data_IF_087929712622
#
_entry.id   IF_087929712622
#
_cell.length_a   1.000
_cell.length_b   1.000
_cell.length_c   1.000
_cell.angle_alpha   90.00
_cell.angle_beta   90.00
_cell.angle_gamma   90.00
#
_symmetry.space_group_name_H-M   'P 1'
#
loop_
_entity.id
_entity.type
_entity.pdbx_description
1 polymer ?
#
# COMPACT_ATOMS: atom_id res chain seq x y z
N UNK A 1 23.50 -23.39 -55.99
CA UNK A 1 23.96 -22.08 -55.19
C UNK A 1 22.26 -21.56 -54.67
N UNK A 2 21.64 -21.71 -53.43
CA UNK A 2 20.19 -21.27 -53.26
C UNK A 2 20.93 -20.50 -52.05
N UNK A 3 20.95 -19.01 -51.86
CA UNK A 3 21.40 -18.13 -50.65
C UNK A 3 19.66 -17.80 -50.29
N UNK A 4 19.42 -18.24 -48.93
CA UNK A 4 18.27 -18.15 -48.15
C UNK A 4 18.43 -17.18 -47.06
N UNK A 5 17.47 -16.52 -47.33
CA UNK A 5 17.60 -15.04 -46.44
C UNK A 5 17.09 -15.45 -45.28
N UNK A 6 17.27 -15.59 -43.81
CA UNK A 6 16.85 -15.68 -42.78
C UNK A 6 15.78 -14.12 -42.33
N UNK A 7 14.74 -14.05 -41.71
CA UNK A 7 14.21 -12.73 -41.28
C UNK A 7 14.74 -12.72 -39.85
N UNK A 8 15.25 -10.99 -40.04
CA UNK A 8 15.58 -10.65 -38.65
C UNK A 8 14.54 -9.84 -38.06
N UNK A 9 13.94 -10.72 -37.08
CA UNK A 9 12.89 -9.86 -36.00
C UNK A 9 13.73 -8.75 -35.54
N UNK A 10 13.12 -7.61 -35.54
CA UNK A 10 13.69 -6.21 -34.64
C UNK A 10 12.56 -6.01 -33.36
N UNK A 11 12.88 -7.00 -32.49
CA UNK A 11 12.25 -6.26 -30.86
C UNK A 11 12.68 -4.68 -30.38
N UNK A 12 11.28 -4.22 -31.19
CA UNK A 12 11.04 -2.88 -30.87
C UNK A 12 10.54 -2.39 -29.41
N UNK A 13 11.63 -2.45 -28.46
CA UNK A 13 10.84 -2.62 -27.20
C UNK A 13 10.29 -0.87 -26.73
N UNK A 14 8.65 -0.74 -26.20
CA UNK A 14 8.33 0.00 -26.39
C UNK A 14 8.30 0.64 -24.47
N UNK A 15 9.45 1.71 -24.62
CA UNK A 15 9.84 2.65 -23.72
C UNK A 15 7.92 3.25 -22.75
N UNK A 16 7.27 2.32 -22.13
CA UNK A 16 6.59 3.12 -21.50
C UNK A 16 7.77 4.08 -20.62
N UNK A 17 6.65 5.59 -20.63
CA UNK A 17 7.06 6.46 -20.37
C UNK A 17 6.03 6.78 -19.34
N UNK A 18 6.40 6.56 -17.71
CA UNK A 18 6.48 6.96 -16.52
C UNK A 18 5.70 7.71 -16.33
N UNK A 19 4.58 8.54 -15.82
CA UNK A 19 4.19 9.60 -15.71
C UNK A 19 4.05 10.05 -14.49
N UNK A 20 5.63 10.95 -14.39
CA UNK A 20 6.00 11.43 -13.36
C UNK A 20 5.39 12.37 -12.66
N UNK A 21 4.26 11.77 -11.36
CA UNK A 21 3.83 12.74 -10.68
C UNK A 21 4.44 13.79 -9.71
N UNK A 22 4.07 15.13 -10.70
CA UNK A 22 4.96 16.49 -10.04
C UNK A 22 4.64 16.70 -8.59
N UNK A 23 5.51 15.83 -7.65
CA UNK A 23 5.35 15.83 -6.42
C UNK A 23 6.78 17.15 -6.25
N UNK A 24 5.79 17.95 -5.26
CA UNK A 24 6.80 18.73 -4.15
C UNK A 24 7.70 18.25 -3.65
N UNK A 25 9.11 18.39 -3.92
CA UNK A 25 9.66 18.17 -2.85
C UNK A 25 9.76 18.23 -1.29
N UNK A 26 9.50 17.63 -0.90
CA UNK A 26 9.25 17.29 1.21
C UNK A 26 8.14 17.47 1.06
N UNK A 27 7.37 17.06 0.52
CA UNK A 27 5.95 16.97 0.78
C UNK A 27 5.10 15.23 0.82
N UNK A 28 5.03 14.15 2.06
CA UNK A 28 4.56 13.33 2.33
C UNK A 28 3.26 13.64 1.72
N UNK A 29 2.64 12.93 0.67
CA UNK A 29 1.04 12.88 0.07
C UNK A 29 0.63 11.26 0.92
N UNK A 30 -0.97 11.26 1.27
CA UNK A 30 -1.32 10.23 1.43
C UNK A 30 -2.68 10.00 1.14
N UNK A 31 -3.04 9.32 0.76
CA UNK A 31 -4.87 9.14 0.05
C UNK A 31 -5.07 7.86 -0.01
N UNK A 32 -6.60 7.63 0.01
CA UNK A 32 -7.05 6.60 -0.57
C UNK A 32 -7.14 6.31 -2.28
N UNK A 33 -6.64 5.57 -2.90
CA UNK A 33 -6.32 5.87 -4.44
C UNK A 33 -7.99 4.35 -4.80
N UNK A 34 -8.39 3.66 -3.98
CA UNK A 34 -9.31 2.94 -4.59
C UNK A 34 -10.03 2.07 -3.33
N UNK A 35 -11.56 2.21 -3.12
CA UNK A 35 -12.47 2.10 -4.88
C UNK A 35 -12.82 4.05 -4.75
N UNK A 36 -13.31 4.16 -5.92
CA UNK A 36 -13.55 5.54 -6.20
C UNK A 36 -15.07 6.28 -5.63
N UNK A 37 -14.87 7.09 -5.29
CA UNK A 37 -15.96 7.83 -4.46
C UNK A 37 -17.42 7.85 -5.58
N UNK A 38 -19.01 7.67 -5.48
CA UNK A 38 -19.64 7.44 -5.90
C UNK A 38 -19.86 6.74 -7.22
N UNK A 39 -19.16 5.58 -7.38
CA UNK A 39 -19.08 4.62 -8.33
C UNK A 39 -19.82 3.43 -7.85
N UNK A 40 -20.41 2.66 -8.87
CA UNK A 40 -21.10 1.51 -8.56
C UNK A 40 -20.39 0.60 -9.24
N UNK A 41 -20.06 -0.50 -7.94
CA UNK A 41 -19.00 -1.48 -8.48
C UNK A 41 -20.06 -2.96 -8.13
N UNK A 42 -19.10 -3.98 -8.95
CA UNK A 42 -19.89 -5.54 -8.65
C UNK A 42 -19.31 -5.77 -7.58
N UNK A 43 -20.48 -6.77 -7.09
CA UNK A 43 -20.25 -7.40 -5.73
C UNK A 43 -18.74 -8.06 -5.61
N UNK A 44 -18.20 -9.05 -4.70
CA UNK A 44 -16.69 -9.59 -4.82
C UNK A 44 -16.16 -10.34 -3.56
N UNK A 45 -16.24 -11.32 -3.76
CA UNK A 45 -15.74 -11.80 -2.48
C UNK A 45 -14.32 -11.65 -2.00
N UNK A 46 -13.70 -10.83 -2.98
CA UNK A 46 -12.17 -10.25 -2.80
C UNK A 46 -12.47 -8.46 -3.23
N UNK A 47 -13.01 -7.72 -2.70
CA UNK A 47 -13.32 -6.84 -3.37
C UNK A 47 -11.86 -5.79 -2.83
N UNK A 48 -11.02 -5.24 -3.20
CA UNK A 48 -10.02 -4.25 -3.03
C UNK A 48 -10.03 -3.10 -2.68
N UNK A 49 -9.00 -2.38 -1.47
CA UNK A 49 -8.95 -1.39 -1.37
C UNK A 49 -7.35 -0.73 -1.18
N UNK A 50 -7.15 0.20 -1.63
CA UNK A 50 -5.73 0.69 -2.03
C UNK A 50 -5.45 2.30 -1.46
N UNK A 51 -4.11 2.39 0.00
CA UNK A 51 -4.13 3.76 -0.22
C UNK A 51 -2.68 4.08 -1.11
N UNK A 52 -2.45 5.03 -1.43
CA UNK A 52 -1.27 5.27 -2.11
C UNK A 52 -0.75 6.73 -1.09
N UNK A 53 0.86 5.97 -1.15
CA UNK A 53 1.59 7.39 -0.29
C UNK A 53 2.82 7.77 -1.37
N UNK A 54 2.77 9.27 -1.80
CA UNK A 54 3.79 9.74 -3.08
C UNK A 54 4.43 10.89 -1.88
N UNK A 55 5.85 10.65 -2.30
CA UNK A 55 7.08 10.91 -1.75
C UNK A 55 7.33 10.02 -0.77
N UNK A 56 7.22 8.84 -0.77
CA UNK A 56 7.34 7.71 0.38
C UNK A 56 8.48 7.98 1.24
N UNK A 57 9.65 8.20 0.40
CA UNK A 57 11.14 8.91 1.41
C UNK A 57 10.86 9.59 2.34
N UNK A 58 9.78 10.71 2.50
CA UNK A 58 9.66 11.94 3.51
C UNK A 58 8.79 11.25 4.81
N UNK A 59 8.64 10.14 4.73
CA UNK A 59 7.99 8.80 6.08
C UNK A 59 9.37 8.83 7.01
N UNK A 60 9.94 8.59 6.53
CA UNK A 60 11.63 7.85 7.38
C UNK A 60 10.90 8.66 8.69
N UNK A 61 10.84 9.94 9.21
CA UNK A 61 11.38 10.56 10.36
C UNK A 61 9.97 10.72 10.74
N UNK A 62 8.72 10.22 10.18
CA UNK A 62 7.35 10.76 10.57
C UNK A 62 6.39 9.12 11.26
N UNK A 63 7.05 8.57 11.11
CA UNK A 63 6.42 6.67 11.25
C UNK A 63 4.79 6.45 10.56
N UNK A 64 4.50 6.74 9.83
CA UNK A 64 2.97 6.88 9.81
C UNK A 64 2.24 5.82 10.03
N UNK A 65 1.40 6.08 10.42
CA UNK A 65 0.32 4.69 10.27
C UNK A 65 -1.33 4.99 9.61
N UNK A 66 -1.62 3.98 9.29
CA UNK A 66 -3.21 4.35 8.88
C UNK A 66 -4.12 3.12 9.43
N UNK A 67 -5.42 3.96 10.39
CA UNK A 67 -6.38 2.99 10.92
C UNK A 67 -7.61 3.20 9.79
N UNK A 68 -7.92 1.98 9.60
CA UNK A 68 -9.47 1.71 8.89
C UNK A 68 -10.65 1.23 9.25
N UNK A 69 -11.62 1.53 8.90
CA UNK A 69 -12.73 0.36 8.75
C UNK A 69 -13.61 0.81 7.64
N UNK A 70 -14.34 -0.16 7.23
CA UNK A 70 -15.38 -0.21 6.19
C UNK A 70 -16.43 -0.85 6.71
N UNK A 71 -17.19 -0.11 6.52
CA UNK A 71 -18.74 -0.35 7.33
C UNK A 71 -19.70 -0.50 5.78
N UNK A 72 -20.84 -1.16 6.21
CA UNK A 72 -22.29 -1.52 5.51
C UNK A 72 -23.13 -0.06 6.20
N UNK A 73 -23.26 0.50 4.90
CA UNK A 73 -24.18 2.14 5.35
C UNK A 73 -25.32 1.88 4.58
N UNK A 74 -25.98 0.78 4.21
CA UNK A 74 -27.31 0.97 2.90
C UNK A 74 -28.52 0.77 4.21
N UNK A 75 -28.65 0.20 5.67
CA UNK A 75 -29.83 1.10 6.52
C UNK A 75 -29.32 1.45 7.51
N UNK A 76 -28.49 2.42 7.51
CA UNK A 76 -27.96 3.47 8.21
C UNK A 76 -28.74 4.52 8.29
N UNK A 77 -29.08 4.89 9.53
CA UNK A 77 -29.35 4.47 10.49
C UNK A 77 -30.32 3.02 10.93
N UNK A 78 -30.89 2.26 11.89
CA UNK A 78 -29.90 1.11 12.78
C UNK A 78 -28.84 0.36 12.77
N UNK A 79 -28.78 0.00 11.14
CA UNK A 79 -28.25 -1.22 11.63
C UNK A 79 -26.80 -0.86 10.77
N UNK A 80 -25.21 -0.83 11.31
CA UNK A 80 -24.71 -0.85 10.84
C UNK A 80 -23.53 -1.90 11.31
N UNK A 81 -23.23 -2.92 9.70
CA UNK A 81 -22.37 -3.87 9.98
C UNK A 81 -20.70 -3.53 9.87
N UNK A 82 -19.95 -4.24 10.43
CA UNK A 82 -18.56 -4.01 10.06
C UNK A 82 -18.19 -4.77 9.08
N UNK A 83 -17.49 -4.41 8.20
CA UNK A 83 -16.76 -5.71 6.98
C UNK A 83 -15.61 -6.00 7.22
N UNK A 84 -14.67 -4.94 7.73
CA UNK A 84 -13.25 -4.60 7.62
C UNK A 84 -13.10 -3.80 8.73
N UNK A 85 -11.67 -4.06 9.67
CA UNK A 85 -11.26 -3.21 10.17
C UNK A 85 -9.68 -3.57 10.24
N UNK A 86 -8.73 -2.72 10.64
CA UNK A 86 -7.48 -2.79 10.69
C UNK A 86 -6.99 -1.46 10.67
N UNK A 87 -5.35 -1.64 10.86
CA UNK A 87 -4.59 -0.86 11.07
C UNK A 87 -3.13 -0.76 9.76
N UNK A 88 -2.88 0.13 9.19
CA UNK A 88 -1.32 -0.59 8.73
C UNK A 88 -0.02 0.44 9.32
N UNK A 89 0.92 0.20 9.55
CA UNK A 89 1.98 0.24 10.10
C UNK A 89 3.00 0.28 9.19
N UNK A 90 3.42 1.65 8.96
CA UNK A 90 4.62 1.83 7.38
C UNK A 90 5.50 1.00 7.84
N UNK A 91 6.43 0.53 7.21
CA UNK A 91 7.69 0.15 6.86
C UNK A 91 8.39 1.11 6.61
N UNK A 92 9.21 1.94 6.96
CA UNK A 92 10.07 2.63 5.67
C UNK A 92 11.05 2.44 5.29
N UNK A 93 12.02 1.60 5.45
CA UNK A 93 12.59 0.78 4.84
C UNK A 93 12.27 0.64 3.54
N UNK A 94 10.66 0.05 2.83
CA UNK A 94 10.43 -0.43 2.03
C UNK A 94 9.87 1.16 1.46
N UNK A 95 9.13 1.86 2.15
CA UNK A 95 8.27 3.11 1.47
C UNK A 95 9.20 3.68 0.76
N UNK A 96 10.69 4.25 1.26
CA UNK A 96 11.95 4.70 0.65
C UNK A 96 12.12 4.33 -0.43
N UNK A 97 12.65 2.58 -0.50
CA UNK A 97 12.59 2.60 -2.04
C UNK A 97 11.75 1.93 -3.03
N UNK A 98 10.25 2.62 -2.56
CA UNK A 98 9.38 2.49 -3.44
C UNK A 98 8.57 3.84 -3.89
N UNK A 99 8.63 4.28 -5.04
CA UNK A 99 7.50 5.52 -4.78
C UNK A 99 6.85 5.71 -6.14
N UNK A 100 5.16 5.80 -6.20
CA UNK A 100 4.40 5.71 -5.02
C UNK A 100 4.51 4.25 -4.04
N UNK A 101 4.44 4.56 -2.77
CA UNK A 101 3.88 3.32 -2.10
C UNK A 101 2.66 2.98 -1.69
N UNK A 102 2.39 1.70 -1.83
CA UNK A 102 1.27 1.08 -1.67
C UNK A 102 0.71 0.20 -0.36
N UNK A 103 -0.27 0.86 0.29
CA UNK A 103 -0.80 -0.11 1.39
C UNK A 103 -2.18 -1.05 1.17
N UNK A 104 -2.14 -1.99 1.10
CA UNK A 104 -3.71 -2.62 0.49
C UNK A 104 -4.41 -3.89 1.22
N UNK A 105 -5.48 -3.81 0.68
CA UNK A 105 -6.02 -5.08 1.71
C UNK A 105 -7.51 -5.25 0.94
N UNK A 106 -8.12 -6.86 1.17
CA UNK A 106 -9.12 -6.60 0.48
C UNK A 106 -10.36 -7.13 1.51
N UNK A 107 -11.74 -7.22 1.58
CA UNK A 107 -12.91 -7.59 2.30
C UNK A 107 -14.05 -8.02 1.17
N UNK A 108 -14.72 -8.74 2.10
CA UNK A 108 -16.19 -9.39 1.55
C UNK A 108 -17.00 -8.06 1.30
N UNK A 109 -17.37 -7.62 -0.17
CA UNK A 109 -18.66 -7.34 -0.25
C UNK A 109 -19.59 -7.80 -1.23
N UNK A 110 -20.27 -8.40 -0.44
CA UNK A 110 -22.15 -9.32 -0.86
C UNK A 110 -23.36 -8.32 -0.79
N UNK A 111 -24.12 -8.85 -2.25
CA UNK A 111 -25.13 -8.00 -1.87
C UNK A 111 -24.84 -6.55 -2.45
N UNK A 112 -26.29 -5.95 -2.89
CA UNK A 112 -26.55 -4.62 -2.82
C UNK A 112 -26.59 -4.24 -2.03
N UNK A 113 -25.41 -2.63 -1.89
CA UNK A 113 -25.53 -1.48 -0.88
C UNK A 113 -24.50 -0.67 -0.75
N UNK A 114 -24.95 0.05 -0.41
CA UNK A 114 -23.73 1.45 0.02
C UNK A 114 -23.20 1.08 1.17
N UNK A 115 -21.64 1.33 0.82
CA UNK A 115 -20.27 1.15 1.47
C UNK A 115 -19.59 2.12 1.69
N UNK A 116 -19.29 2.61 3.03
CA UNK A 116 -18.41 3.18 3.33
C UNK A 116 -16.95 3.11 4.21
N UNK A 117 -15.91 3.30 3.29
CA UNK A 117 -14.39 3.26 3.70
C UNK A 117 -14.24 4.68 5.08
N UNK A 118 -14.09 4.63 5.82
CA UNK A 118 -13.48 5.39 7.42
C UNK A 118 -12.23 5.33 7.16
N UNK A 119 -11.35 5.98 7.81
CA UNK A 119 -10.03 6.00 7.58
C UNK A 119 -9.40 7.14 8.45
N UNK A 120 -8.04 6.95 8.44
CA UNK A 120 -7.44 8.11 9.61
C UNK A 120 -6.13 7.80 9.29
N UNK A 121 -5.25 8.72 8.80
CA UNK A 121 -3.84 8.54 8.68
C UNK A 121 -3.31 9.54 9.87
N UNK A 122 -2.45 8.94 10.58
CA UNK A 122 -1.53 9.39 12.22
C UNK A 122 -0.06 9.80 11.67
N UNK A 123 1.07 10.16 12.25
CA UNK A 123 2.45 10.38 12.06
C UNK A 123 3.06 10.94 13.31
N UNK A 124 4.28 10.88 13.59
CA UNK A 124 5.33 11.30 14.32
C UNK A 124 5.62 12.70 13.90
N UNK A 125 6.22 13.23 14.69
CA UNK A 125 7.08 14.56 14.23
C UNK A 125 7.82 15.56 15.65
N UNK A 126 9.15 15.88 15.49
CA UNK A 126 9.21 16.57 16.27
C UNK A 126 8.49 18.12 16.87
N UNK A 127 8.08 17.94 17.99
CA UNK A 127 7.51 19.03 18.30
C UNK A 127 8.42 20.40 19.37
N UNK A 128 9.01 21.76 18.59
CA UNK A 128 9.52 22.68 18.85
C UNK A 128 9.26 23.89 19.84
N UNK A 129 8.37 23.33 20.26
CA UNK A 129 7.69 24.62 21.22
C UNK A 129 8.32 24.61 22.52
N UNK A 130 8.87 23.67 22.77
CA UNK A 130 9.33 23.35 24.14
C UNK A 130 10.86 23.88 24.15
N UNK A 131 11.48 23.29 25.31
CA UNK A 131 13.08 23.85 25.60
C UNK A 131 14.13 22.76 24.76
N UNK A 132 13.43 21.82 24.92
CA UNK A 132 13.97 20.59 23.99
C UNK A 132 13.18 19.85 22.85
N UNK A 133 13.60 19.40 21.88
CA UNK A 133 12.82 19.10 21.07
C UNK A 133 12.13 17.44 21.15
N UNK A 134 10.46 17.10 21.01
CA UNK A 134 10.14 16.29 21.41
C UNK A 134 8.98 15.44 20.62
N UNK A 135 9.02 13.80 21.28
CA UNK A 135 8.34 13.22 19.82
C UNK A 135 7.11 13.46 20.19
N UNK A 136 6.24 14.29 19.31
CA UNK A 136 4.69 14.62 19.12
C UNK A 136 4.18 13.41 17.83
N UNK A 137 3.07 13.33 18.44
CA UNK A 137 2.15 12.23 17.43
C UNK A 137 1.20 13.31 17.23
N UNK A 138 0.67 13.04 15.74
CA UNK A 138 -0.47 14.03 15.39
C UNK A 138 -1.36 13.30 14.88
N UNK A 139 -2.65 13.50 13.81
CA UNK A 139 -3.89 12.34 12.99
C UNK A 139 -4.81 13.55 11.97
N UNK A 140 -5.17 13.17 11.33
CA UNK A 140 -6.25 13.78 10.61
C UNK A 140 -7.76 13.68 11.69
N UNK A 141 -9.05 14.08 11.07
CA UNK A 141 -10.16 13.78 11.41
C UNK A 141 -10.28 12.27 10.61
N UNK A 142 -11.73 11.83 10.76
CA UNK A 142 -11.79 10.49 10.04
C UNK A 142 -12.35 11.18 8.55
N UNK A 143 -11.44 10.34 7.29
CA UNK A 143 -11.88 10.69 6.09
C UNK A 143 -13.18 9.85 5.75
N UNK A 144 -14.10 10.13 5.29
CA UNK A 144 -15.09 9.29 4.97
C UNK A 144 -15.28 9.40 2.91
N UNK A 145 -15.05 8.18 2.58
CA UNK A 145 -15.16 7.45 1.42
C UNK A 145 -16.21 6.29 1.12
N UNK A 146 -17.54 7.08 0.62
CA UNK A 146 -19.08 6.41 0.31
C UNK A 146 -18.94 5.70 -1.40
N UNK A 147 -19.38 4.60 -1.65
CA UNK A 147 -19.35 4.10 -2.54
C UNK A 147 -20.19 2.70 -2.27
N UNK A 148 -20.68 2.37 -3.50
CA UNK A 148 -21.67 1.70 -4.00
C UNK A 148 -21.87 0.15 -4.42
N UNK A 149 -22.34 -1.38 -4.39
CA UNK A 149 -22.23 -2.18 -4.70
C UNK A 149 -23.68 -2.42 -5.43
N UNK A 150 -24.10 -2.64 -6.49
CA UNK A 150 -24.87 -2.78 -7.40
C UNK A 150 -24.56 -3.86 -8.39
N UNK A 151 -25.79 -4.64 -8.89
CA UNK A 151 -25.70 -4.96 -9.90
C UNK A 151 -25.35 -4.97 -11.60
N UNK A 152 -24.33 -5.48 -11.94
CA UNK A 152 -23.73 -4.59 -13.63
C UNK A 152 -22.53 -3.61 -13.06
N UNK A 153 -22.30 -3.15 -11.86
CA UNK A 153 -21.11 -2.10 -11.61
C UNK A 153 -20.23 -2.52 -12.74
N UNK A 154 -19.23 -1.68 -11.99
CA UNK A 154 -17.44 -1.87 -12.16
C UNK A 154 -17.01 -2.94 -11.79
N UNK A 155 -16.78 -3.72 -12.68
CA UNK A 155 -15.97 -5.19 -11.62
C UNK A 155 -14.84 -4.10 -10.88
N UNK A 156 -14.57 -4.56 -9.33
CA UNK A 156 -13.65 -3.74 -8.34
C UNK A 156 -12.28 -4.42 -9.29
N UNK A 157 -11.51 -3.36 -9.92
CA UNK A 157 -10.19 -3.82 -10.05
C UNK A 157 -9.09 -2.38 -9.76
N UNK A 158 -7.99 -3.09 -8.95
CA UNK A 158 -7.11 -2.03 -8.51
C UNK A 158 -6.57 -1.30 -9.73
N UNK A 159 -6.59 -1.23 -10.34
CA UNK A 159 -5.94 -0.41 -11.90
C UNK A 159 -7.35 0.68 -12.16
N UNK A 160 -8.35 0.31 -11.77
CA UNK A 160 -9.47 1.31 -12.10
C UNK A 160 -9.51 2.61 -11.77
N UNK A 161 -9.93 3.81 -12.57
CA UNK A 161 -9.88 5.19 -12.21
C UNK A 161 -8.62 5.63 -12.41
N UNK A 162 -7.48 4.93 -11.96
CA UNK A 162 -6.02 5.36 -11.73
C UNK A 162 -5.55 6.17 -12.22
N UNK A 163 -4.22 7.11 -12.18
CA UNK A 163 -3.77 8.00 -13.00
C UNK A 163 -4.27 9.12 -14.09
N UNK A 164 -5.64 9.28 -13.59
CA UNK A 164 -6.40 10.36 -14.33
C UNK A 164 -6.82 11.25 -13.20
N UNK A 165 -7.40 12.63 -13.63
CA UNK A 165 -8.11 13.37 -13.37
C UNK A 165 -9.77 13.39 -12.50
N UNK A 166 -9.82 12.20 -12.48
CA UNK A 166 -11.68 12.14 -11.93
C UNK A 166 -12.41 12.51 -11.32
N UNK A 167 -13.80 13.13 -11.88
CA UNK A 167 -14.67 13.60 -11.10
C UNK A 167 -14.82 12.58 -9.89
N UNK A 168 -14.58 11.56 -9.52
CA UNK A 168 -14.73 10.83 -8.27
C UNK A 168 -13.99 10.42 -7.92
N UNK A 169 -12.74 10.72 -7.79
CA UNK A 169 -11.89 11.07 -6.70
C UNK A 169 -12.10 11.69 -5.41
N UNK A 170 -11.93 10.60 -4.72
CA UNK A 170 -12.69 10.72 -3.01
C UNK A 170 -11.83 12.27 -2.84
N UNK A 171 -10.70 12.64 -3.50
CA UNK A 171 -10.17 13.96 -2.67
C UNK A 171 -9.62 14.28 -0.94
N UNK A 172 -10.02 12.90 -0.93
CA UNK A 172 -9.78 12.57 0.68
C UNK A 172 -8.26 12.38 0.84
N UNK A 173 -8.03 13.00 1.92
CA UNK A 173 -6.38 12.63 2.30
C UNK A 173 -5.71 13.57 2.72
N UNK A 174 -4.35 13.85 3.12
CA UNK A 174 -3.45 14.59 3.71
C UNK A 174 -2.28 14.35 3.05
N UNK A 175 -1.63 15.87 3.36
CA UNK A 175 -0.53 15.96 2.78
C UNK A 175 0.68 16.88 3.77
N UNK A 176 1.68 16.15 4.43
CA UNK A 176 2.47 16.27 5.14
C UNK A 176 3.60 16.44 4.72
N UNK A 177 4.26 18.31 4.81
CA UNK A 177 4.89 19.04 4.54
C UNK A 177 6.13 18.87 5.77
N UNK A 178 7.15 18.16 5.50
CA UNK A 178 8.49 17.38 6.20
C UNK A 178 9.27 19.07 5.65
N UNK A 179 10.02 19.56 6.86
CA UNK A 179 11.19 20.33 6.67
C UNK A 179 12.41 19.64 6.44
N UNK A 180 13.36 20.52 6.24
CA UNK A 180 14.80 19.77 6.05
C UNK A 180 15.67 19.53 7.22
N UNK A 181 14.79 19.79 8.68
CA UNK A 181 15.06 19.80 9.97
C UNK A 181 15.04 18.47 10.44
N UNK A 182 15.94 17.53 10.82
CA UNK A 182 15.56 16.23 12.18
C UNK A 182 15.82 16.63 13.63
N UNK A 183 15.75 16.13 14.27
CA UNK A 183 15.88 16.07 15.68
C UNK A 183 16.12 14.85 17.04
N UNK A 184 17.35 14.36 17.26
CA UNK A 184 17.41 13.47 17.92
C UNK A 184 16.70 13.44 19.54
N UNK A 185 15.53 12.51 19.51
CA UNK A 185 14.72 12.79 20.79
C UNK A 185 14.79 11.17 21.40
N UNK A 186 14.83 11.71 23.00
CA UNK A 186 14.77 10.34 23.34
C UNK A 186 13.53 9.54 23.07
N UNK A 187 13.46 7.97 22.86
CA UNK A 187 12.36 7.38 22.64
C UNK A 187 11.63 7.27 23.78
N UNK A 188 10.35 7.94 24.07
CA UNK A 188 9.51 8.26 24.96
C UNK A 188 8.42 6.41 24.30
N UNK A 189 9.25 5.73 25.49
CA UNK A 189 7.95 4.65 25.54
C UNK A 189 7.38 3.73 24.54
N UNK A 190 7.35 4.34 22.94
CA UNK A 190 6.53 3.58 22.19
C UNK A 190 8.02 2.62 21.10
N UNK A 191 8.85 2.55 21.64
CA UNK A 191 9.88 1.51 20.51
C UNK A 191 10.88 0.84 21.40
N UNK A 192 10.24 1.01 22.38
CA UNK A 192 11.14 -0.21 23.66
C UNK A 192 12.26 0.60 23.98
N UNK A 193 12.66 0.39 25.40
CA UNK A 193 13.36 1.45 26.35
C UNK A 193 14.88 1.73 25.65
N UNK A 194 15.30 3.33 26.04
CA UNK A 194 16.88 3.81 25.84
C UNK A 194 17.28 4.11 24.28
N UNK A 195 16.60 3.91 23.08
CA UNK A 195 17.30 4.13 22.22
C UNK A 195 16.86 5.61 21.43
N UNK A 196 17.87 6.74 20.91
CA UNK A 196 17.64 7.35 20.42
C UNK A 196 16.52 7.31 19.03
N UNK A 197 15.65 8.30 19.12
CA UNK A 197 15.05 8.26 17.92
C UNK A 197 15.40 9.63 16.99
N UNK A 198 14.73 9.79 15.64
CA UNK A 198 15.16 10.96 15.17
C UNK A 198 13.46 10.96 14.55
N UNK A 199 12.82 12.25 15.11
CA UNK A 199 11.82 12.59 14.48
C UNK A 199 11.96 14.10 13.03
N UNK A 200 11.05 14.05 12.18
CA UNK A 200 10.87 15.32 11.50
C UNK A 200 10.54 16.48 12.47
N UNK A 201 10.92 17.90 11.87
CA UNK A 201 10.34 19.26 12.24
C UNK A 201 9.06 19.58 10.92
N UNK A 202 8.29 19.72 11.30
CA UNK A 202 7.06 20.29 9.88
C UNK A 202 7.17 21.63 9.70
N UNK A 203 6.77 21.86 8.02
CA UNK A 203 6.32 22.88 7.86
C UNK A 203 5.52 24.06 9.35
N UNK A 204 5.30 25.09 8.85
CA UNK A 204 4.55 25.49 9.72
C UNK A 204 2.85 25.52 9.31
N UNK A 205 2.74 25.30 7.71
CA UNK A 205 1.77 25.11 7.33
C UNK A 205 1.25 23.71 6.98
N UNK A 206 1.87 22.65 7.74
CA UNK A 206 1.58 21.79 7.45
C UNK A 206 0.61 21.23 8.81
N UNK A 207 -0.09 19.86 8.82
CA UNK A 207 -0.67 19.75 7.56
C UNK A 207 -1.88 19.80 6.65
N UNK A 208 -1.74 19.71 5.31
CA UNK A 208 -3.30 20.24 5.01
C UNK A 208 -3.73 19.28 4.15
N UNK A 209 -5.11 19.41 4.37
CA UNK A 209 -6.34 18.22 3.92
C UNK A 209 -6.31 18.98 2.26
N UNK A 210 -5.06 18.29 1.23
CA UNK A 210 -5.42 18.81 0.29
C UNK A 210 -4.51 17.79 -0.26
N UNK A 211 -5.09 16.10 -0.62
CA UNK A 211 -3.98 15.09 -1.15
C UNK A 211 -5.25 15.21 -2.64
N UNK A 212 -4.42 14.14 -3.74
CA UNK A 212 -5.14 14.21 -4.88
C UNK A 212 -4.25 12.55 -5.24
N UNK A 213 -5.10 12.07 -4.22
CA UNK A 213 -4.44 10.07 -4.51
C UNK A 213 -4.68 9.69 -5.53
N UNK A 214 -5.53 10.37 -6.55
CA UNK A 214 -6.02 9.61 -7.76
C UNK A 214 -5.20 10.11 -9.44
N UNK A 215 -4.55 10.97 -8.90
CA UNK A 215 -2.79 11.25 -9.95
C UNK A 215 -2.48 9.70 -9.65
N UNK A 216 -2.23 9.03 -8.83
CA UNK A 216 -0.94 8.20 -8.50
C UNK A 216 -1.94 6.64 -9.92
N UNK A 217 -1.17 6.39 -10.57
CA UNK A 217 -1.13 5.22 -11.35
C UNK A 217 -0.70 4.21 -10.64
N UNK A 218 -1.67 3.21 -10.63
CA UNK A 218 -1.82 1.39 -10.61
C UNK A 218 -1.21 0.93 -11.67
N UNK A 219 -0.26 0.72 -11.94
CA UNK A 219 -0.60 -0.47 -13.02
C UNK A 219 0.05 -1.99 -13.04
N UNK A 220 -0.18 -2.54 -14.10
CA UNK A 220 -0.56 -3.67 -13.90
C UNK A 220 0.99 -4.84 -13.27
N UNK A 221 2.30 -4.41 -13.61
CA UNK A 221 3.27 -4.84 -12.41
C UNK A 221 3.24 -4.50 -10.70
N UNK A 222 2.47 -3.47 -10.64
CA UNK A 222 2.30 -2.65 -9.21
C UNK A 222 1.28 -3.61 -8.86
N UNK A 223 0.19 -4.55 -9.44
CA UNK A 223 -1.00 -5.28 -9.38
C UNK A 223 -0.31 -6.35 -9.38
N UNK A 224 0.52 -7.02 -10.11
CA UNK A 224 1.44 -8.32 -10.26
C UNK A 224 2.25 -8.36 -9.32
N UNK A 225 2.90 -7.55 -8.69
CA UNK A 225 3.72 -7.30 -7.19
C UNK A 225 2.79 -7.69 -6.06
N UNK A 226 1.61 -6.72 -6.05
CA UNK A 226 0.98 -6.95 -4.99
C UNK A 226 -0.03 -8.63 -5.21
N UNK A 227 -0.03 -8.70 -6.13
CA UNK A 227 -0.84 -10.32 -5.95
C UNK A 227 0.37 -11.62 -5.57
N UNK A 228 1.59 -11.08 -6.05
CA UNK A 228 2.51 -11.96 -5.50
C UNK A 228 2.65 -12.12 -3.66
N UNK A 229 2.49 -10.74 -3.41
CA UNK A 229 2.93 -10.86 -1.75
C UNK A 229 1.11 -11.32 -1.02
N UNK A 230 0.25 -11.30 -1.88
CA UNK A 230 -0.97 -11.66 -1.21
C UNK A 230 -0.35 -13.03 -1.81
N UNK A 231 -0.09 -14.21 -2.57
CA UNK A 231 0.25 -15.13 -2.43
C UNK A 231 1.30 -15.18 -1.73
N UNK A 232 2.23 -14.97 -1.19
CA UNK A 232 3.00 -15.68 -0.46
C UNK A 232 2.32 -15.62 1.04
N UNK A 233 1.95 -14.42 1.33
CA UNK A 233 1.01 -14.45 2.69
C UNK A 233 0.38 -15.73 3.08
N UNK A 234 -0.78 -15.66 1.86
CA UNK A 234 -1.10 -16.87 2.00
C UNK A 234 -0.43 -18.41 1.95
N UNK A 235 0.37 -18.65 1.19
CA UNK A 235 1.76 -19.89 1.40
C UNK A 235 2.18 -20.07 2.86
N UNK A 236 2.54 -18.91 4.01
CA UNK A 236 3.22 -18.99 5.39
C UNK A 236 1.90 -19.22 6.05
N UNK A 237 0.35 -19.47 5.17
CA UNK A 237 -1.02 -19.62 6.39
C UNK A 237 -0.71 -21.18 7.05
N UNK A 238 -1.73 -21.02 7.69
CA UNK A 238 -1.93 -22.70 8.13
C UNK A 238 -2.47 -24.28 7.08
N UNK A 239 -3.37 -23.13 6.08
CA UNK A 239 -3.87 -23.86 4.98
C UNK A 239 -3.33 -23.18 3.39
N UNK A 240 -2.35 -23.43 3.28
CA UNK A 240 -1.56 -22.63 1.73
C UNK A 240 -2.46 -23.25 0.49
N UNK A 241 -2.67 -22.69 -0.54
CA UNK A 241 -2.84 -22.66 -1.92
C UNK A 241 -1.97 -23.62 -2.62
N UNK A 242 -3.32 -24.53 -3.18
CA UNK A 242 -2.08 -25.46 -4.54
C UNK A 242 -1.01 -24.55 -4.84
N UNK A 243 -1.10 -23.59 -5.15
CA UNK A 243 -0.44 -22.38 -6.19
C UNK A 243 0.88 -21.83 -5.48
N UNK A 244 1.16 -22.33 -4.03
CA UNK A 244 1.99 -22.19 -3.39
C UNK A 244 3.67 -22.75 -3.97
N UNK A 245 4.59 -22.04 -4.11
CA UNK A 245 5.86 -23.05 -4.27
C UNK A 245 6.44 -24.40 -3.90
N UNK A 246 6.05 -24.93 -4.26
CA UNK A 246 6.77 -26.36 -3.57
C UNK A 246 7.91 -26.05 -3.01
N UNK A 247 8.46 -26.61 -1.45
CA UNK A 247 9.54 -25.83 -0.77
C UNK A 247 10.69 -27.10 -1.27
N UNK A 248 11.46 -26.29 -1.90
CA UNK A 248 12.66 -27.32 -2.26
C UNK A 248 13.30 -28.01 -0.75
N UNK A 249 13.58 -28.90 -0.11
CA UNK A 249 13.53 -29.43 0.81
C UNK A 249 14.11 -28.45 1.80
N UNK A 250 13.65 -27.38 3.05
CA UNK A 250 14.58 -26.89 3.97
C UNK A 250 14.44 -27.98 5.01
N UNK A 251 16.21 -28.58 5.26
CA UNK A 251 17.06 -29.51 5.71
C UNK A 251 15.56 -29.19 7.36
N UNK A 252 15.37 -29.91 8.14
CA UNK A 252 14.36 -29.92 9.35
C UNK A 252 15.82 -30.29 10.11
N UNK A 253 16.37 -29.26 10.94
CA UNK A 253 16.96 -29.02 12.20
C UNK A 253 15.98 -28.73 13.49
N UNK A 254 15.45 -29.45 14.00
CA UNK A 254 14.88 -30.03 15.32
C UNK A 254 15.27 -29.08 16.49
N UNK A 255 13.98 -28.62 17.03
CA UNK A 255 14.13 -28.32 18.43
C UNK A 255 13.62 -26.72 18.87
N UNK A 256 13.10 -26.65 20.03
CA UNK A 256 12.12 -27.03 20.74
C UNK A 256 11.17 -26.05 21.53
N UNK A 257 10.13 -26.43 21.71
CA UNK A 257 8.83 -25.92 22.34
C UNK A 257 8.92 -24.60 22.73
N UNK A 258 7.84 -23.32 22.61
CA UNK A 258 7.74 -21.93 23.41
C UNK A 258 6.20 -21.82 23.02
N UNK A 259 4.84 -21.86 23.66
CA UNK A 259 3.86 -20.94 23.09
C UNK A 259 4.05 -19.66 23.29
N UNK A 260 3.85 -19.09 22.62
CA UNK A 260 3.25 -17.44 22.42
C UNK A 260 2.65 -17.15 21.70
N UNK A 261 0.81 -17.05 21.66
CA UNK A 261 -0.10 -16.54 21.06
C UNK A 261 0.27 -14.85 21.10
N UNK A 262 1.06 -14.38 19.66
CA UNK A 262 1.21 -13.10 19.82
C UNK A 262 1.05 -12.45 18.23
N UNK A 263 0.03 -11.23 18.08
CA UNK A 263 -0.22 -11.08 16.33
C UNK A 263 0.63 -11.11 15.30
N UNK A 264 0.86 -11.89 14.89
CA UNK A 264 1.45 -12.22 13.73
C UNK A 264 1.31 -10.58 12.52
N UNK A 265 1.96 -9.59 12.68
CA UNK A 265 2.66 -8.61 12.04
C UNK A 265 3.75 -9.16 11.18
N UNK A 266 3.69 -10.21 10.03
CA UNK A 266 4.55 -10.43 9.86
C UNK A 266 5.28 -10.08 8.39
N UNK A 267 6.11 -9.65 8.10
CA UNK A 267 7.32 -9.58 7.50
C UNK A 267 7.73 -9.73 5.65
N UNK A 268 8.07 -9.18 4.66
CA UNK A 268 8.26 -9.23 3.56
C UNK A 268 7.21 -9.94 2.26
N UNK A 269 7.63 -9.80 1.08
CA UNK A 269 8.45 -8.99 0.00
C UNK A 269 8.20 -7.65 -0.72
N UNK A 270 9.00 -7.05 -0.77
CA UNK A 270 8.71 -5.71 -1.90
C UNK A 270 9.85 -5.95 -2.81
N UNK A 271 9.81 -5.79 -4.28
CA UNK A 271 11.04 -6.26 -4.97
C UNK A 271 10.58 -5.50 -5.37
N UNK A 272 11.60 -4.25 -5.47
CA UNK A 272 11.64 -3.23 -6.47
C UNK A 272 12.75 -3.96 -7.59
N UNK A 273 12.32 -3.38 -9.14
CA UNK A 273 12.47 -4.25 -10.36
C UNK A 273 14.24 -4.05 -10.30
N UNK A 274 14.82 -5.50 -10.12
CA UNK A 274 16.06 -5.60 -10.34
C UNK A 274 15.80 -6.92 -11.19
N UNK A 275 15.97 -6.63 -11.91
CA UNK A 275 15.85 -8.38 -13.29
C UNK A 275 16.14 -9.53 -12.73
N UNK A 276 15.12 -10.29 -12.49
CA UNK A 276 15.76 -11.68 -12.33
C UNK A 276 15.14 -12.13 -14.02
N UNK A 277 16.41 -12.47 -14.67
CA UNK A 277 16.61 -12.80 -15.99
C UNK A 277 17.09 -14.47 -15.77
N UNK A 278 16.51 -15.59 -16.78
CA UNK A 278 16.93 -16.72 -16.61
C UNK A 278 16.68 -17.63 -15.38
N UNK A 279 16.07 -18.89 -16.16
CA UNK A 279 16.07 -19.56 -16.64
C UNK A 279 14.94 -20.48 -17.03
N UNK A 280 14.22 -20.58 -18.18
CA UNK A 280 13.97 -21.70 -18.92
C UNK A 280 14.05 -21.59 -20.49
N UNK A 281 14.92 -23.05 -20.44
CA UNK A 281 15.05 -23.40 -22.01
C UNK A 281 16.90 -24.59 -22.26
N UNK A 282 17.01 -25.54 -21.52
CA UNK A 282 17.50 -26.46 -22.70
C UNK A 282 17.12 -27.75 -22.04
N UNK A 283 16.34 -28.30 -22.49
CA UNK A 283 16.04 -29.85 -22.52
C UNK A 283 15.17 -30.00 -24.03
N UNK A 284 16.30 -30.41 -25.06
CA UNK A 284 16.73 -31.28 -25.93
C UNK A 284 17.59 -31.94 -26.26
N UNK A 285 17.62 -33.44 -26.16
CA UNK A 285 18.30 -34.84 -26.71
C UNK A 285 19.78 -34.66 -26.89
N UNK A 286 20.45 -35.58 -26.20
CA UNK A 286 21.34 -36.28 -26.48
C UNK A 286 21.02 -37.91 -25.66
N UNK A 287 21.22 -38.56 -26.76
CA UNK A 287 21.43 -39.00 -27.89
C UNK A 287 20.24 -40.58 -28.87
#
# INVERSE_FOLDING_TARGET
MRSGSAPRWTLAGIAASFGAVASAAGVLDIGLAFPRANEPYEASDSFPFVFALQNSKQSEHLNPSIWYRIINITNFPPDVEVLADGNFDFNWTRASANDPYFLWGNFKAQGEGKLRIMWQPAWSYCDERGTEPEMARNRTDNFLVDFEIKQGGTKPDRMTGTGGDSNNCPNEGVTVQVSDRTHEVHAAYQLGAGEKATCAVLAASSPTATSNPCKVKIDAAAVESMDAVDLERRCRGLDPPAECPESEDVVESGGDNGDEEDGAVSNLAAVGVSAIAALLGAAFLVA
#
